data_IF_854839883437
#
_entry.id   IF_854839883437
#
_cell.length_a   1.000
_cell.length_b   1.000
_cell.length_c   1.000
_cell.angle_alpha   90.00
_cell.angle_beta   90.00
_cell.angle_gamma   90.00
#
_symmetry.space_group_name_H-M   'P 1'
#
loop_
_entity.id
_entity.type
_entity.pdbx_description
1 polymer ?
#
# COMPACT_ATOMS: atom_id res chain seq x y z
N UNK A 1 -7.84 -1.83 15.05
CA UNK A 1 -6.76 -0.94 14.44
C UNK A 1 -5.82 -2.10 14.90
N UNK A 2 -5.43 -2.54 15.99
CA UNK A 2 -4.13 -3.17 16.48
C UNK A 2 -3.73 -4.27 15.67
N UNK A 3 -4.65 -5.15 15.58
CA UNK A 3 -3.93 -6.36 14.89
C UNK A 3 -3.98 -6.47 13.28
N UNK A 4 -4.86 -5.39 12.82
CA UNK A 4 -4.58 -5.50 11.48
C UNK A 4 -3.18 -4.70 11.17
N UNK A 5 -2.84 -3.47 12.07
CA UNK A 5 -2.00 -2.55 12.06
C UNK A 5 -0.31 -4.00 12.38
N UNK A 6 -0.74 -4.24 13.23
CA UNK A 6 0.65 -5.24 13.40
C UNK A 6 1.02 -6.41 12.01
N UNK A 7 -0.33 -7.10 12.14
CA UNK A 7 0.11 -7.88 10.92
C UNK A 7 0.31 -7.33 9.55
N UNK A 8 0.22 -6.39 9.50
CA UNK A 8 1.37 -5.70 8.04
C UNK A 8 2.51 -5.27 8.23
N UNK A 9 2.01 -4.74 9.45
CA UNK A 9 3.85 -4.69 9.90
C UNK A 9 4.88 -5.70 10.43
N UNK A 10 4.33 -6.65 10.54
CA UNK A 10 4.58 -8.28 10.51
C UNK A 10 5.12 -8.81 8.90
N UNK A 11 4.46 -8.14 7.86
CA UNK A 11 4.44 -8.36 6.64
C UNK A 11 5.46 -7.44 6.11
N UNK A 12 5.74 -6.46 6.59
CA UNK A 12 6.76 -5.68 6.27
C UNK A 12 8.10 -5.82 6.85
N UNK A 13 8.41 -6.79 7.46
CA UNK A 13 9.52 -7.55 8.38
C UNK A 13 10.03 -8.97 7.36
N UNK A 14 8.90 -9.49 6.85
CA UNK A 14 9.01 -11.12 6.65
C UNK A 14 10.08 -10.72 5.40
N UNK A 15 10.76 -12.10 5.32
CA UNK A 15 11.47 -12.51 4.35
C UNK A 15 11.49 -12.79 2.90
N UNK A 16 12.36 -12.27 2.06
CA UNK A 16 11.86 -12.67 0.32
C UNK A 16 11.19 -13.59 -0.17
N UNK A 17 11.25 -14.66 0.60
CA UNK A 17 10.24 -15.96 0.13
C UNK A 17 8.69 -15.54 0.56
N UNK A 18 8.69 -15.18 1.73
CA UNK A 18 6.68 -14.81 1.94
C UNK A 18 6.59 -13.78 1.52
N UNK A 19 7.03 -12.81 0.98
CA UNK A 19 7.20 -11.36 0.03
C UNK A 19 6.26 -12.27 -1.31
N UNK A 20 7.03 -12.98 -1.68
CA UNK A 20 7.14 -13.64 -2.88
C UNK A 20 5.69 -14.29 -2.96
N UNK A 21 4.66 -14.90 -1.96
CA UNK A 21 3.37 -15.47 -1.84
C UNK A 21 2.80 -14.00 -1.89
N UNK A 22 3.28 -12.74 -0.90
CA UNK A 22 2.39 -11.90 -1.18
C UNK A 22 2.12 -11.09 -2.32
N UNK A 23 3.13 -11.08 -3.24
CA UNK A 23 3.00 -10.26 -4.60
C UNK A 23 2.57 -11.18 -5.36
N UNK A 24 1.51 -12.40 -5.39
CA UNK A 24 0.92 -12.75 -6.10
C UNK A 24 -0.22 -12.12 -6.23
N UNK A 25 -0.90 -12.63 -7.67
CA UNK A 25 -1.76 -11.30 -8.34
C UNK A 25 -3.28 -11.09 -7.27
N UNK A 26 -4.02 -12.76 -6.80
CA UNK A 26 -4.99 -12.41 -5.70
C UNK A 26 -4.89 -11.65 -4.64
N UNK A 27 -3.53 -12.00 -3.75
CA UNK A 27 -2.94 -11.37 -2.44
C UNK A 27 -2.98 -9.73 -2.83
N UNK A 28 -2.06 -9.40 -3.65
CA UNK A 28 -2.22 -8.08 -4.58
C UNK A 28 -3.47 -7.37 -4.10
N UNK A 29 -4.43 -7.91 -4.51
CA UNK A 29 -5.79 -7.50 -4.55
C UNK A 29 -6.27 -7.08 -3.10
N UNK A 30 -6.38 -7.73 -2.10
CA UNK A 30 -6.63 -7.75 -0.71
C UNK A 30 -5.30 -6.77 -0.39
N UNK A 31 -4.42 -6.71 -0.23
CA UNK A 31 -3.59 -5.42 0.50
C UNK A 31 -3.51 -4.31 -0.54
N UNK A 32 -4.09 -4.09 -1.59
CA UNK A 32 -4.52 -3.02 -2.17
C UNK A 32 -5.80 -2.37 -1.82
N UNK A 33 -6.54 -2.77 -0.57
CA UNK A 33 -7.48 -2.70 -0.19
C UNK A 33 -6.92 -1.97 1.04
N UNK A 34 -5.87 -2.40 1.87
CA UNK A 34 -5.28 -1.56 2.65
C UNK A 34 -5.01 0.01 2.54
N UNK A 35 -5.10 0.21 1.09
CA UNK A 35 -4.87 1.90 1.17
C UNK A 35 -5.49 2.28 1.03
N UNK A 36 -7.22 1.86 1.52
CA UNK A 36 -8.07 2.52 1.50
C UNK A 36 -8.47 2.68 2.66
N UNK A 37 -8.00 2.91 3.95
CA UNK A 37 -8.43 2.39 5.17
C UNK A 37 -8.75 3.70 6.00
N UNK A 38 -9.43 3.83 6.96
CA UNK A 38 -9.93 5.04 7.85
C UNK A 38 -8.74 6.12 8.44
N UNK A 39 -7.69 4.73 8.42
CA UNK A 39 -6.47 5.21 9.64
C UNK A 39 -5.10 5.24 8.68
N UNK A 40 -4.73 6.65 8.92
CA UNK A 40 -3.62 7.14 8.41
C UNK A 40 -2.48 6.06 8.18
N UNK A 41 -2.61 5.42 9.49
CA UNK A 41 -1.22 4.22 9.78
C UNK A 41 -1.14 3.73 8.79
N UNK A 42 -2.35 2.96 9.06
CA UNK A 42 -2.77 1.70 8.66
C UNK A 42 -2.23 2.19 6.52
N UNK A 43 -3.10 2.56 5.95
CA UNK A 43 -2.26 3.24 4.38
C UNK A 43 -0.38 3.49 4.36
N UNK A 44 -0.08 4.23 5.36
CA UNK A 44 1.25 4.43 5.34
C UNK A 44 1.97 2.78 5.33
N UNK A 45 1.18 2.04 6.04
CA UNK A 45 1.95 0.57 6.44
C UNK A 45 1.64 0.05 4.91
N UNK A 46 0.58 0.42 4.25
CA UNK A 46 0.14 -0.54 3.29
C UNK A 46 1.44 -0.08 1.90
N UNK A 47 1.17 1.60 1.57
CA UNK A 47 1.89 1.86 0.65
C UNK A 47 3.97 1.72 1.07
N UNK A 48 3.86 1.25 2.57
CA UNK A 48 5.74 0.66 2.64
C UNK A 48 5.77 -0.84 1.89
N UNK A 49 4.62 -1.51 2.43
CA UNK A 49 4.75 -2.92 2.27
C UNK A 49 5.09 -3.17 0.44
N UNK A 50 3.70 -2.40 -0.09
CA UNK A 50 3.58 -2.60 -1.03
C UNK A 50 4.55 -2.05 -2.02
N UNK A 51 5.50 -1.20 -1.47
CA UNK A 51 6.69 -0.23 -1.81
C UNK A 51 7.61 -1.53 -2.17
N UNK A 52 7.86 -2.74 -1.35
CA UNK A 52 8.38 -3.77 -1.53
C UNK A 52 8.17 -4.31 -2.12
N UNK A 53 6.70 -4.93 -2.32
CA UNK A 53 6.46 -6.25 -3.29
C UNK A 53 6.36 -5.59 -4.56
N UNK A 54 6.42 -4.05 -4.94
CA UNK A 54 6.66 -3.84 -6.52
C UNK A 54 8.14 -4.30 -7.25
N UNK A 55 9.14 -5.00 -6.41
CA UNK A 55 10.08 -5.23 -6.73
C UNK A 55 10.09 -6.61 -7.12
N UNK A 56 8.96 -7.27 -6.86
CA UNK A 56 8.82 -8.72 -7.35
C UNK A 56 7.73 -9.22 -8.18
N UNK A 57 7.27 -7.69 -8.06
CA UNK A 57 5.76 -7.70 -9.06
C UNK A 57 5.41 -6.45 -9.31
N UNK A 58 6.27 -5.35 -10.30
CA UNK A 58 5.99 -4.19 -10.72
C UNK A 58 4.95 -3.89 -11.45
N UNK A 59 4.23 -4.69 -12.45
CA UNK A 59 3.83 -4.91 -13.05
C UNK A 59 2.01 -4.45 -12.62
N UNK A 60 2.03 -5.04 -11.61
CA UNK A 60 0.45 -5.19 -10.83
C UNK A 60 0.65 -3.74 -9.93
N UNK A 61 2.19 -3.70 -9.30
CA UNK A 61 2.02 -2.78 -8.02
C UNK A 61 2.13 -0.93 -8.71
N UNK A 62 3.22 -0.99 -9.32
CA UNK A 62 3.76 0.13 -9.92
C UNK A 62 2.18 1.11 -10.34
N UNK A 63 1.80 0.44 -11.42
CA UNK A 63 0.36 1.01 -11.92
C UNK A 63 -0.42 1.58 -10.95
N UNK A 64 -0.96 0.89 -9.92
CA UNK A 64 -1.37 1.07 -8.73
C UNK A 64 -0.59 2.15 -7.75
N UNK A 65 0.41 2.02 -7.47
CA UNK A 65 1.04 3.25 -6.60
C UNK A 65 1.06 4.00 -7.53
N UNK A 66 0.96 4.38 -9.18
CA UNK A 66 1.38 5.65 -9.62
C UNK A 66 -0.08 6.15 -9.22
N UNK A 67 -1.06 5.59 -9.37
CA UNK A 67 -2.54 5.81 -9.68
C UNK A 67 -2.58 6.45 -7.61
N UNK A 68 -2.24 6.10 -6.90
CA UNK A 68 -2.26 6.30 -5.35
C UNK A 68 -1.34 7.90 -5.01
N UNK A 69 -0.71 7.87 -6.07
CA UNK A 69 0.52 9.30 -5.63
C UNK A 69 -0.36 10.29 -6.47
N UNK A 70 -0.88 10.10 -7.78
CA UNK A 70 -1.89 11.32 -8.20
C UNK A 70 -2.86 11.58 -7.74
N UNK A 71 -3.53 10.83 -6.76
CA UNK A 71 -5.00 10.81 -6.12
C UNK A 71 -4.10 11.89 -4.85
N UNK A 72 -2.99 11.20 -4.29
CA UNK A 72 -2.98 11.80 -3.25
C UNK A 72 -1.92 13.38 -3.68
N UNK A 73 -1.50 14.24 -4.55
CA UNK A 73 -1.39 14.86 -5.07
C UNK A 73 -2.35 16.18 -5.33
N UNK A 74 -3.48 15.10 -6.37
CA UNK A 74 -4.60 16.17 -6.28
C UNK A 74 -5.20 16.45 -5.34
N UNK A 75 -5.12 15.49 -3.97
CA UNK A 75 -5.79 16.25 -2.89
C UNK A 75 -5.08 17.20 -2.28
N UNK A 76 -3.94 17.11 -1.99
CA UNK A 76 -3.04 18.07 -1.13
C UNK A 76 -3.22 19.43 -2.04
N UNK A 77 -2.83 19.91 -3.43
CA UNK A 77 -2.92 20.72 -4.73
C UNK A 77 -4.44 21.30 -3.77
N UNK A 78 -5.52 20.76 -4.04
CA UNK A 78 -7.02 21.19 -3.84
C UNK A 78 -7.73 21.34 -2.15
N UNK A 79 -7.00 20.66 -1.26
CA UNK A 79 -7.40 20.63 -0.20
C UNK A 79 -7.09 22.36 0.55
N UNK A 80 -6.44 23.26 -0.12
CA UNK A 80 -5.87 24.43 0.38
C UNK A 80 -6.79 25.74 -0.74
N UNK A 81 -7.31 25.09 -1.79
CA UNK A 81 -8.59 25.95 -2.52
C UNK A 81 -9.60 26.05 -2.29
N UNK A 82 -10.30 25.37 -0.88
CA UNK A 82 -11.42 25.84 -0.04
C UNK A 82 -11.14 27.33 -0.13
N UNK A 83 -11.02 28.74 -0.54
CA UNK A 83 -11.47 30.08 -0.47
C UNK A 83 -12.63 30.37 -1.54
#
# INVERSE_FOLDING_TARGET
LEVRLCVLQCFCEADRAFLSHLAQPEMLQLQFMSLHDEKLEMQEAAVCLLGRLSELNPALVLPRMRRVLLETLSQLTNSGQAK
#
